data_IF_846183767881
#
_entry.id   IF_846183767881
#
_cell.length_a   1.000
_cell.length_b   1.000
_cell.length_c   1.000
_cell.angle_alpha   90.00
_cell.angle_beta   90.00
_cell.angle_gamma   90.00
#
_symmetry.space_group_name_H-M   'P 1'
#
loop_
_entity.id
_entity.type
_entity.pdbx_description
1 polymer ?
#
# COMPACT_ATOMS: atom_id res chain seq x y z
N UNK A 1 10.95 -5.08 -21.87
CA UNK A 1 11.00 -4.52 -20.38
C UNK A 1 11.80 -5.30 -19.38
N UNK A 2 12.70 -4.80 -18.31
CA UNK A 2 13.36 -5.73 -17.67
C UNK A 2 12.86 -5.02 -16.49
N UNK A 3 11.80 -6.39 -16.23
CA UNK A 3 10.78 -6.18 -14.92
C UNK A 3 11.24 -4.88 -13.34
N UNK A 4 11.06 -4.02 -13.40
CA UNK A 4 10.78 -2.83 -12.66
C UNK A 4 11.01 -3.89 -10.82
N UNK A 5 12.16 -4.25 -10.01
CA UNK A 5 11.78 -4.92 -8.87
C UNK A 5 10.68 -4.03 -7.86
N UNK A 6 9.40 -5.12 -7.31
CA UNK A 6 8.95 -4.20 -6.26
C UNK A 6 9.53 -3.64 -5.42
N UNK A 7 8.82 -2.47 -5.19
CA UNK A 7 9.23 -2.15 -3.41
C UNK A 7 8.29 -2.76 -2.22
N UNK A 8 8.85 -2.60 -1.64
CA UNK A 8 8.15 -3.45 -0.04
C UNK A 8 8.26 -2.42 0.91
N UNK A 9 7.67 -1.07 1.48
CA UNK A 9 7.30 -0.68 2.50
C UNK A 9 6.11 -0.93 3.95
N UNK A 10 7.28 -1.07 4.91
CA UNK A 10 6.16 -1.44 6.16
C UNK A 10 5.56 -0.01 6.38
N UNK A 11 4.34 -0.40 6.97
CA UNK A 11 3.49 0.69 7.72
C UNK A 11 3.86 1.36 9.06
N UNK A 12 4.05 2.45 8.95
CA UNK A 12 4.57 3.28 10.28
C UNK A 12 4.02 2.96 11.44
N UNK A 13 3.28 2.58 11.18
CA UNK A 13 1.95 2.68 12.92
C UNK A 13 1.60 0.96 12.61
N UNK A 14 2.02 -0.02 12.19
CA UNK A 14 1.27 -1.42 11.78
C UNK A 14 2.76 -2.32 11.78
N UNK A 15 2.91 -2.59 12.84
CA UNK A 15 4.62 -3.61 12.40
C UNK A 15 4.23 -4.95 11.69
N UNK A 16 3.01 -5.50 11.61
CA UNK A 16 2.47 -6.48 10.84
C UNK A 16 1.77 -5.94 9.63
N UNK A 17 1.95 -5.05 9.28
CA UNK A 17 1.77 -4.50 7.47
C UNK A 17 2.81 -3.87 7.19
N UNK A 18 2.28 -4.16 5.55
CA UNK A 18 3.68 -3.85 4.75
C UNK A 18 2.54 -3.66 2.97
N UNK A 19 2.82 -2.65 2.43
CA UNK A 19 2.16 -2.47 1.25
C UNK A 19 3.98 -3.35 0.08
N UNK A 20 3.30 -3.65 -0.91
CA UNK A 20 3.68 -4.18 -2.21
C UNK A 20 3.81 -3.31 -3.23
N UNK A 21 4.61 -2.31 -3.68
CA UNK A 21 4.07 -1.53 -4.93
C UNK A 21 4.75 -2.15 -6.17
N UNK A 22 4.48 -2.37 -7.45
CA UNK A 22 4.86 -2.86 -8.84
C UNK A 22 3.98 -2.33 -9.60
N UNK A 23 2.46 -2.89 -10.51
CA UNK A 23 1.92 -2.21 -11.47
C UNK A 23 0.87 -2.31 -10.67
N UNK A 24 0.40 -2.84 -8.98
CA UNK A 24 -0.31 -2.39 -8.48
C UNK A 24 -0.19 -2.06 -7.32
N UNK A 25 -0.83 -1.47 -6.21
CA UNK A 25 -0.58 -1.34 -4.93
C UNK A 25 -1.82 -2.66 -3.95
N UNK A 26 -0.20 -3.39 -3.51
CA UNK A 26 -1.18 -4.62 -2.47
C UNK A 26 -0.68 -4.22 -1.03
N UNK A 27 -1.54 -4.11 0.29
CA UNK A 27 -1.62 -4.50 1.37
C UNK A 27 -1.74 -5.57 1.82
N UNK A 28 -0.86 -5.89 2.47
CA UNK A 28 -0.60 -7.31 3.46
C UNK A 28 -0.53 -6.60 5.12
N UNK A 29 -1.44 -8.00 5.72
CA UNK A 29 -0.86 -8.57 7.01
C UNK A 29 -0.49 -9.66 7.64
N UNK A 30 0.76 -9.25 8.54
CA UNK A 30 1.56 -10.85 9.05
C UNK A 30 0.68 -11.21 10.09
N UNK A 31 0.51 -12.42 9.81
CA UNK A 31 -0.44 -13.66 10.82
C UNK A 31 0.60 -14.88 11.54
N UNK A 32 0.24 -15.40 12.76
CA UNK A 32 0.79 -16.48 13.24
C UNK A 32 0.56 -17.53 12.54
N UNK A 33 1.48 -18.40 11.51
CA UNK A 33 0.32 -19.64 10.75
C UNK A 33 0.31 -20.90 11.88
N UNK A 34 0.62 -20.31 13.35
CA UNK A 34 -0.11 -21.31 14.49
C UNK A 34 -1.63 -21.67 14.01
N UNK A 35 -1.79 -20.36 13.63
CA UNK A 35 -3.29 -20.38 14.01
C UNK A 35 -3.97 -20.29 12.30
N UNK A 36 -5.21 -21.31 12.48
CA UNK A 36 -6.06 -21.39 11.20
C UNK A 36 -6.07 -21.53 9.63
N UNK A 37 -6.61 -22.60 9.03
CA UNK A 37 -6.40 -22.49 7.69
C UNK A 37 -6.07 -21.33 6.73
N UNK A 38 -5.43 -21.31 5.99
CA UNK A 38 -4.68 -20.42 5.21
C UNK A 38 -5.98 -19.76 4.58
N UNK A 39 -6.69 -18.34 5.10
CA UNK A 39 -7.25 -18.01 4.16
C UNK A 39 -6.88 -17.28 2.49
N UNK A 40 -7.99 -16.94 1.80
CA UNK A 40 -7.90 -16.86 0.45
C UNK A 40 -6.58 -15.75 0.47
N UNK A 41 -5.66 -16.19 -0.49
CA UNK A 41 -4.84 -14.46 -0.82
C UNK A 41 -4.24 -14.69 0.17
N UNK A 42 -3.80 -15.86 1.20
CA UNK A 42 -2.64 -15.76 1.77
C UNK A 42 -1.29 -16.38 1.45
N UNK A 43 0.21 -16.13 1.48
CA UNK A 43 1.12 -16.84 1.30
C UNK A 43 2.09 -16.69 2.81
N UNK A 44 2.23 -17.93 2.96
CA UNK A 44 3.44 -18.44 3.76
C UNK A 44 4.73 -17.94 3.93
N UNK A 45 5.53 -16.96 4.39
CA UNK A 45 6.31 -16.21 4.44
C UNK A 45 7.58 -17.27 5.09
N UNK A 46 6.70 -17.72 6.30
CA UNK A 46 7.99 -18.69 7.44
C UNK A 46 7.40 -20.25 7.58
N UNK A 47 7.85 -20.79 8.58
CA UNK A 47 7.23 -22.25 9.21
C UNK A 47 6.15 -21.15 9.65
N UNK A 48 6.16 -19.85 10.59
CA UNK A 48 5.50 -19.78 11.98
C UNK A 48 4.82 -18.55 11.31
N UNK A 49 5.16 -17.84 9.64
CA UNK A 49 4.15 -16.60 9.65
C UNK A 49 3.71 -16.13 8.26
N UNK A 50 2.41 -15.85 7.70
CA UNK A 50 2.23 -16.09 6.83
C UNK A 50 1.36 -14.56 6.44
N UNK A 51 1.61 -13.94 5.29
CA UNK A 51 1.09 -13.04 4.71
C UNK A 51 -0.69 -12.94 4.26
N UNK A 52 -1.32 -12.37 4.79
CA UNK A 52 -2.88 -12.30 4.18
C UNK A 52 -2.96 -11.33 3.69
N UNK A 53 -3.21 -10.88 2.19
CA UNK A 53 -3.37 -10.06 1.74
C UNK A 53 -4.78 -9.03 2.14
N UNK A 54 -5.18 -8.03 2.17
CA UNK A 54 -6.11 -7.29 2.85
C UNK A 54 -6.53 -6.23 1.63
N UNK A 55 -6.18 -5.55 0.62
CA UNK A 55 -6.43 -5.01 0.03
C UNK A 55 -5.33 -4.33 -1.58
N UNK A 56 -6.36 -4.26 -3.06
CA UNK A 56 -5.45 -4.07 -3.90
C UNK A 56 -5.89 -2.47 -4.62
N UNK A 57 -5.10 -1.56 -5.29
CA UNK A 57 -5.33 -0.68 -5.27
C UNK A 57 -4.66 -1.07 -7.23
N UNK A 58 -5.18 -0.79 -7.63
CA UNK A 58 -4.34 -0.42 -9.66
C UNK A 58 -5.62 0.82 -10.50
N UNK A 59 -5.89 1.68 -9.29
CA UNK A 59 -6.20 2.82 -10.15
C UNK A 59 -5.16 3.73 -10.98
N UNK A 60 -3.72 3.56 -10.14
CA UNK A 60 -2.87 4.62 -10.22
C UNK A 60 -1.53 3.88 -11.04
N UNK A 61 -1.59 4.52 -12.77
CA UNK A 61 -1.08 4.03 -13.72
C UNK A 61 0.61 4.35 -13.38
N UNK A 62 1.43 3.78 -13.77
CA UNK A 62 2.63 3.99 -14.39
C UNK A 62 3.66 4.56 -12.87
N UNK A 63 3.31 4.02 -11.73
CA UNK A 63 3.49 4.32 -10.46
C UNK A 63 5.23 3.85 -10.52
N UNK A 64 6.14 4.72 -9.78
CA UNK A 64 7.32 5.33 -9.70
C UNK A 64 7.93 4.72 -8.32
N UNK A 65 6.94 5.47 -7.20
CA UNK A 65 7.64 5.03 -5.84
C UNK A 65 6.74 5.31 -4.80
N UNK A 66 6.34 5.17 -4.19
CA UNK A 66 4.94 4.93 -2.94
C UNK A 66 5.56 5.61 -1.43
N UNK A 67 4.95 6.12 -1.07
CA UNK A 67 5.64 6.86 0.94
C UNK A 67 4.19 6.54 1.22
N UNK A 68 4.62 6.09 2.69
CA UNK A 68 3.15 6.49 3.61
C UNK A 68 3.53 7.60 4.28
N UNK A 69 1.87 8.20 4.49
CA UNK A 69 1.52 9.12 5.41
C UNK A 69 2.37 8.59 6.67
N UNK A 70 3.06 9.54 7.31
CA UNK A 70 3.62 9.75 8.44
C UNK A 70 2.66 9.51 9.61
N UNK A 71 1.84 10.36 9.60
CA UNK A 71 0.89 10.53 10.90
C UNK A 71 -0.30 9.04 10.94
N UNK A 72 -0.64 8.74 12.18
CA UNK A 72 -1.83 7.62 12.45
C UNK A 72 -3.09 8.13 11.67
N UNK A 73 -3.75 8.79 11.65
CA UNK A 73 -4.87 9.25 11.30
C UNK A 73 -4.76 10.44 10.01
N UNK A 74 -5.51 10.29 8.64
CA UNK A 74 -6.21 8.91 8.71
C UNK A 74 -4.91 7.38 8.31
N UNK A 75 -5.65 6.52 8.79
CA UNK A 75 -4.61 5.66 8.64
C UNK A 75 -4.57 5.04 7.18
N UNK A 76 -3.50 4.38 7.22
CA UNK A 76 -3.22 3.60 5.55
C UNK A 76 -3.29 4.71 4.49
N UNK A 77 -3.16 5.81 4.53
CA UNK A 77 -2.88 6.72 3.39
C UNK A 77 -1.57 6.61 2.91
N UNK A 78 -1.80 7.07 1.50
CA UNK A 78 -0.32 7.02 0.38
C UNK A 78 0.05 7.82 -0.35
N UNK A 79 1.26 8.37 -0.82
CA UNK A 79 1.53 9.06 -1.75
C UNK A 79 1.66 8.45 -2.58
N UNK A 80 1.54 8.42 -3.85
CA UNK A 80 2.33 7.49 -5.19
C UNK A 80 2.71 8.37 -6.11
N UNK A 81 4.27 8.18 -6.56
CA UNK A 81 4.50 8.86 -7.28
C UNK A 81 4.46 8.44 -8.42
N UNK A 82 4.49 9.05 -9.83
CA UNK A 82 3.58 8.81 -11.24
C UNK A 82 5.03 9.03 -12.15
N UNK A 83 5.39 8.59 -13.28
CA UNK A 83 6.47 8.68 -14.26
C UNK A 83 6.15 9.69 -14.76
N UNK A 84 5.04 10.48 -14.49
CA UNK A 84 4.90 12.11 -15.31
C UNK A 84 5.09 13.23 -14.08
N UNK A 85 5.15 12.85 -12.97
CA UNK A 85 5.99 13.81 -11.90
C UNK A 85 5.16 13.99 -11.20
N UNK A 86 3.33 13.45 -11.27
CA UNK A 86 2.18 13.63 -10.29
C UNK A 86 2.43 13.03 -9.70
N UNK A 87 1.80 13.22 -8.01
CA UNK A 87 2.00 12.41 -7.13
C UNK A 87 -0.10 12.51 -6.72
N UNK A 88 -0.21 11.02 -6.51
CA UNK A 88 -1.46 11.28 -6.10
C UNK A 88 -1.78 10.70 -4.46
N UNK A 89 -2.74 11.06 -3.56
CA UNK A 89 -2.80 10.61 -2.67
C UNK A 89 -3.86 9.54 -2.89
N UNK A 90 -3.78 8.11 -2.27
CA UNK A 90 -4.66 6.93 -2.08
C UNK A 90 -4.74 6.34 -0.55
N UNK A 91 -5.33 5.21 -0.45
CA UNK A 91 -5.44 4.89 0.45
C UNK A 91 -5.75 3.36 0.61
N UNK A 92 -5.47 2.35 1.41
CA UNK A 92 -5.87 0.94 1.00
C UNK A 92 -6.28 0.53 2.17
N UNK A 93 -7.07 1.34 3.16
CA UNK A 93 -7.59 1.10 4.36
C UNK A 93 -9.15 0.79 4.49
N UNK A 94 -9.70 -0.28 5.00
CA UNK A 94 -10.81 -0.26 5.25
C UNK A 94 -11.82 0.95 5.57
N UNK A 95 -11.14 1.39 7.06
CA UNK A 95 -12.12 2.49 7.71
C UNK A 95 -11.60 3.90 6.87
N UNK A 96 -12.51 4.26 5.94
CA UNK A 96 -12.49 5.55 5.29
C UNK A 96 -13.53 6.77 6.25
N UNK A 97 -12.54 6.91 7.23
CA UNK A 97 -12.62 7.53 8.05
C UNK A 97 -12.85 9.48 7.05
N UNK A 98 -13.95 10.00 7.64
CA UNK A 98 -14.48 11.22 7.32
C UNK A 98 -13.49 12.43 6.29
N UNK A 99 -11.67 11.94 6.92
CA UNK A 99 -11.05 12.55 6.38
C UNK A 99 -10.28 12.08 5.42
N UNK A 100 -10.16 10.81 5.32
CA UNK A 100 -9.40 10.17 3.92
C UNK A 100 -10.17 10.03 3.22
N UNK A 101 -11.44 10.22 3.15
CA UNK A 101 -12.10 10.79 1.99
C UNK A 101 -11.73 11.90 1.16
N UNK A 102 -11.38 13.09 2.06
CA UNK A 102 -11.19 14.41 1.39
C UNK A 102 -9.79 14.46 0.86
N UNK A 103 -8.79 13.49 1.28
CA UNK A 103 -7.43 13.33 0.62
C UNK A 103 -7.16 12.77 -0.66
N UNK A 104 -8.00 11.58 -0.29
CA UNK A 104 -7.90 10.32 -1.49
C UNK A 104 -8.09 10.96 -3.07
N UNK A 105 -7.71 10.96 -3.99
CA UNK A 105 -7.46 11.25 -5.07
C UNK A 105 -7.46 12.63 -5.30
N UNK A 106 -6.69 13.29 -4.59
CA UNK A 106 -6.35 14.39 -4.44
C UNK A 106 -4.76 14.28 -5.61
N UNK A 107 -4.16 15.25 -6.17
CA UNK A 107 -3.05 15.13 -7.20
C UNK A 107 -2.58 16.21 -7.32
N UNK A 108 -0.71 16.23 -7.16
CA UNK A 108 -0.30 16.89 -7.16
C UNK A 108 0.72 17.07 -8.72
N UNK A 109 0.59 18.37 -9.35
CA UNK A 109 1.48 18.52 -10.19
C UNK A 109 2.89 18.83 -9.91
N UNK A 110 3.86 18.29 -10.68
CA UNK A 110 5.44 18.87 -10.72
C UNK A 110 4.95 20.56 -10.79
N UNK A 111 5.49 21.35 -10.11
CA UNK A 111 5.43 22.95 -10.41
C UNK A 111 6.96 23.45 -11.23
N UNK A 112 7.51 22.59 -10.98
CA UNK A 112 8.90 23.24 -12.10
C UNK A 112 8.76 21.91 -13.65
N UNK A 113 8.89 22.20 -14.71
CA UNK A 113 9.54 21.82 -15.71
C UNK A 113 10.52 21.56 -16.15
#
# INVERSE_FOLDING_TARGET
MSGSKPDILWAPHHVDRFVVCDSELSLYHIESAVSLELKAGSLRLSEETTATLLSINSDTPYMKCVAWYPKYDPECLLAVGQANGRVVLTSLGQDHNSKSKELIGKEFVPKHA
#
